data_IF_836759406805
#
_entry.id   IF_836759406805
#
_cell.length_a   1.000
_cell.length_b   1.000
_cell.length_c   1.000
_cell.angle_alpha   90.00
_cell.angle_beta   90.00
_cell.angle_gamma   90.00
#
_symmetry.space_group_name_H-M   'P 1'
#
loop_
_entity.id
_entity.type
_entity.pdbx_description
1 polymer ?
#
# COMPACT_ATOMS: atom_id res chain seq x y z
N UNK A 1 -15.25 -24.44 0.54
CA UNK A 1 -15.58 -22.97 0.82
C UNK A 1 -14.20 -21.71 1.56
N UNK A 2 -13.42 -22.77 1.78
CA UNK A 2 -11.92 -21.88 2.62
C UNK A 2 -11.49 -21.03 1.20
N UNK A 3 -11.00 -21.70 -0.32
CA UNK A 3 -10.30 -21.23 -1.01
C UNK A 3 -10.66 -19.84 -1.53
N UNK A 4 -12.34 -20.02 -1.98
CA UNK A 4 -12.81 -18.68 -2.07
C UNK A 4 -12.77 -17.20 -1.21
N UNK A 5 -12.70 -17.66 0.27
CA UNK A 5 -12.61 -16.40 0.88
C UNK A 5 -10.68 -16.26 0.99
N UNK A 6 -10.11 -16.76 0.45
CA UNK A 6 -8.66 -17.23 0.49
C UNK A 6 -8.55 -15.73 -0.91
N UNK A 7 -8.67 -16.58 -1.90
CA UNK A 7 -9.09 -15.30 -3.11
C UNK A 7 -9.58 -14.11 -3.08
N UNK A 8 -10.57 -13.94 -2.32
CA UNK A 8 -11.42 -12.66 -2.35
C UNK A 8 -10.16 -12.20 -1.03
N UNK A 9 -9.61 -12.66 -0.13
CA UNK A 9 -8.50 -11.66 0.39
C UNK A 9 -7.18 -11.44 -0.55
N UNK A 10 -6.87 -12.07 -1.09
CA UNK A 10 -6.03 -11.59 -1.96
C UNK A 10 -6.39 -10.56 -2.89
N UNK A 11 -7.25 -10.46 -3.16
CA UNK A 11 -8.15 -9.76 -4.24
C UNK A 11 -7.81 -8.27 -3.89
N UNK A 12 -8.86 -8.68 -2.38
CA UNK A 12 -8.90 -6.96 -1.35
C UNK A 12 -7.56 -6.50 -1.20
N UNK A 13 -6.33 -7.44 -0.78
CA UNK A 13 -4.90 -7.06 -0.33
C UNK A 13 -4.40 -6.23 -1.79
N UNK A 14 -4.69 -7.09 -3.37
CA UNK A 14 -3.82 -6.45 -4.59
C UNK A 14 -4.95 -4.90 -4.42
N UNK A 15 -5.64 -4.94 -4.33
CA UNK A 15 -6.75 -3.45 -4.60
C UNK A 15 -5.76 -2.91 -3.49
N UNK A 16 -6.18 -2.93 -2.64
CA UNK A 16 -4.98 -2.03 -1.35
C UNK A 16 -3.75 -1.75 -1.96
N UNK A 17 -2.95 -2.51 -2.51
CA UNK A 17 -1.56 -1.64 -2.59
C UNK A 17 -1.83 -1.11 -3.91
N UNK A 18 -2.58 -1.45 -4.50
CA UNK A 18 -2.52 -0.13 -5.47
C UNK A 18 -3.25 1.07 -5.37
N UNK A 19 -4.04 1.39 -4.69
CA UNK A 19 -4.61 2.10 -4.02
C UNK A 19 -3.88 3.38 -3.23
N UNK A 20 -2.79 2.45 -2.62
CA UNK A 20 -1.65 2.90 -1.87
C UNK A 20 -0.75 3.67 -2.79
N UNK A 21 -0.12 2.58 -3.53
CA UNK A 21 0.89 3.17 -4.51
C UNK A 21 -0.06 4.22 -5.34
N UNK A 22 -1.05 4.57 -6.21
CA UNK A 22 -1.52 5.30 -6.38
C UNK A 22 -1.62 6.92 -5.35
N UNK A 23 -2.13 6.75 -4.48
CA UNK A 23 -2.22 7.85 -3.31
C UNK A 23 -0.92 8.18 -3.12
N UNK A 24 0.26 7.49 -2.80
CA UNK A 24 1.79 7.44 -3.16
C UNK A 24 2.32 8.67 -3.79
N UNK A 25 1.96 8.02 -5.08
CA UNK A 25 2.10 9.06 -6.52
C UNK A 25 1.94 10.22 -6.60
N UNK A 26 0.08 10.37 -6.21
CA UNK A 26 -0.38 12.05 -5.98
C UNK A 26 0.16 12.81 -4.95
N UNK A 27 1.25 12.23 -3.53
CA UNK A 27 1.72 13.22 -2.87
C UNK A 27 2.35 13.86 -3.37
N UNK A 28 2.47 15.22 -2.63
CA UNK A 28 3.93 15.93 -2.77
C UNK A 28 5.26 15.36 -2.24
N UNK A 29 5.10 14.46 -1.37
CA UNK A 29 6.59 14.02 -1.06
C UNK A 29 7.38 13.76 -1.62
N UNK A 30 8.50 14.28 -1.55
CA UNK A 30 10.08 14.33 -2.45
C UNK A 30 9.90 12.66 -2.87
N UNK A 31 10.80 12.78 -4.12
CA UNK A 31 11.33 11.30 -4.73
C UNK A 31 11.72 10.20 -4.27
N UNK A 32 12.92 10.67 -3.06
CA UNK A 32 13.67 9.73 -2.03
C UNK A 32 12.40 9.00 -1.15
N UNK A 33 11.68 9.84 -0.61
CA UNK A 33 10.97 9.50 0.76
C UNK A 33 9.48 8.80 -0.29
N UNK A 34 9.17 9.35 -1.45
CA UNK A 34 8.20 8.41 -2.17
C UNK A 34 8.90 7.19 -2.56
N UNK A 35 9.77 6.92 -3.17
CA UNK A 35 10.48 5.21 -2.99
C UNK A 35 10.97 4.37 -1.47
N UNK A 36 10.86 4.70 -0.82
CA UNK A 36 10.92 4.59 0.48
C UNK A 36 9.25 4.35 0.57
N UNK A 37 8.42 4.48 0.59
CA UNK A 37 7.37 4.20 1.09
C UNK A 37 6.77 3.20 -0.34
N UNK A 38 7.11 3.36 -1.26
CA UNK A 38 6.97 2.33 -2.63
C UNK A 38 7.07 1.02 -1.54
N UNK A 39 8.38 0.94 -1.56
CA UNK A 39 9.57 -0.22 -1.19
C UNK A 39 8.58 -0.36 -0.24
N UNK A 40 8.54 0.19 1.17
CA UNK A 40 7.69 -0.44 2.44
C UNK A 40 6.09 -0.83 2.04
N UNK A 41 5.48 -0.29 1.27
CA UNK A 41 3.99 -0.76 0.34
C UNK A 41 4.35 -2.25 0.27
N UNK A 42 5.12 -2.32 -0.72
CA UNK A 42 5.27 -3.56 -1.51
C UNK A 42 5.88 -4.44 -0.74
N UNK A 43 6.65 -4.17 0.01
CA UNK A 43 7.71 -5.30 1.30
C UNK A 43 6.15 -5.44 2.06
N UNK A 44 6.01 -5.03 2.92
CA UNK A 44 4.75 -4.87 4.27
C UNK A 44 3.43 -4.13 3.28
N UNK A 45 2.77 -5.11 2.58
CA UNK A 45 1.50 -4.50 2.16
C UNK A 45 0.34 -4.04 2.53
N UNK A 46 0.06 -4.11 4.17
CA UNK A 46 -0.91 -4.11 4.71
C UNK A 46 -0.32 -3.22 6.18
N UNK A 47 1.23 -3.35 6.38
CA UNK A 47 1.99 -2.44 7.51
C UNK A 47 2.16 -1.33 7.13
N UNK A 48 3.24 -1.12 5.36
CA UNK A 48 3.13 -0.15 5.21
C UNK A 48 2.70 0.54 4.72
N UNK A 49 1.67 0.15 4.06
CA UNK A 49 0.12 1.02 3.43
C UNK A 49 -0.14 1.90 4.57
N UNK A 50 -0.50 0.88 5.94
CA UNK A 50 -0.58 2.01 7.40
C UNK A 50 0.09 2.89 7.74
N UNK A 51 0.90 2.45 7.80
CA UNK A 51 2.09 3.53 8.06
C UNK A 51 2.12 4.91 7.35
N UNK A 52 2.24 4.66 5.71
CA UNK A 52 2.30 5.33 4.26
C UNK A 52 1.02 6.20 5.31
N UNK A 53 -0.33 5.42 5.19
CA UNK A 53 -1.35 6.57 5.56
C UNK A 53 -1.76 7.41 6.74
N UNK A 54 -0.95 6.66 7.95
CA UNK A 54 -0.83 7.41 9.40
C UNK A 54 0.70 8.70 9.28
N UNK A 55 1.42 8.39 9.08
CA UNK A 55 2.72 9.21 8.87
C UNK A 55 2.85 10.13 7.79
N UNK A 56 2.86 9.05 6.55
CA UNK A 56 3.31 9.44 5.38
C UNK A 56 2.61 10.63 4.51
N UNK A 57 1.46 10.20 4.53
CA UNK A 57 0.05 11.14 3.96
C UNK A 57 0.33 12.48 4.79
N UNK A 58 1.00 13.08 5.26
CA UNK A 58 1.11 14.58 6.00
C UNK A 58 1.47 15.50 4.83
#
# INVERSE_FOLDING_TARGET
MSVFYWQLFLLCLIVFIIFSLFRLSKSRLESDRKIIWCILILAFPVLGSLAYFMVGNK
#
